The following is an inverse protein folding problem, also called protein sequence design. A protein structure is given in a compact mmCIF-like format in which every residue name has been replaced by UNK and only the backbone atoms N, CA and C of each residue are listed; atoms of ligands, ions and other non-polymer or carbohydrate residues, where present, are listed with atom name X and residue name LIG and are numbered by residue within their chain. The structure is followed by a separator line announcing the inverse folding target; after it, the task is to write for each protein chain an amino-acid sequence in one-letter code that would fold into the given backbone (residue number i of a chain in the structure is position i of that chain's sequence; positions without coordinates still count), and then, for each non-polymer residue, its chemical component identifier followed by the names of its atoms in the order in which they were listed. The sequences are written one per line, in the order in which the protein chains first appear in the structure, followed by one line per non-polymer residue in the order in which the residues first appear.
data_IF_051235006807
#
_entry.id   IF_051235006807
#
_cell.length_a   1.000
_cell.length_b   1.000
_cell.length_c   1.000
_cell.angle_alpha   90.00
_cell.angle_beta   90.00
_cell.angle_gamma   90.00
#
_symmetry.space_group_name_H-M   'P 1'
#
loop_
_entity.id
_entity.type
_entity.pdbx_description
1 polymer ?
#
# COMPACT_ATOMS: atom_id res chain seq x y z
N UNK A 1 -18.61 27.21 -21.70
CA UNK A 1 -19.50 26.03 -22.02
C UNK A 1 -19.79 25.59 -20.12
N UNK A 2 -20.77 25.98 -19.26
CA UNK A 2 -21.42 25.79 -18.41
C UNK A 2 -21.61 24.33 -17.97
N UNK A 3 -20.93 23.46 -17.30
CA UNK A 3 -21.37 21.97 -16.91
C UNK A 3 -21.93 21.95 -15.68
N UNK A 4 -23.90 21.91 -15.80
CA UNK A 4 -24.58 21.28 -14.78
C UNK A 4 -24.19 20.20 -15.03
N UNK A 5 -23.67 19.43 -13.28
CA UNK A 5 -23.55 18.13 -13.38
C UNK A 5 -23.23 17.92 -11.76
N UNK A 6 -23.99 17.64 -10.70
CA UNK A 6 -25.45 16.80 -10.58
C UNK A 6 -26.20 17.18 -9.53
N UNK A 7 -28.01 17.21 -8.84
CA UNK A 7 -28.16 17.04 -8.37
C UNK A 7 -27.95 15.82 -6.88
N UNK A 8 -27.80 16.39 -5.82
CA UNK A 8 -27.70 15.69 -4.53
C UNK A 8 -28.46 13.83 -4.48
N UNK A 9 -27.45 13.21 -4.69
CA UNK A 9 -27.96 11.90 -5.09
C UNK A 9 -28.85 11.70 -3.19
N UNK A 10 -30.49 10.89 -3.68
CA UNK A 10 -30.92 10.61 -2.27
C UNK A 10 -30.17 10.00 -0.96
N UNK A 11 -30.47 10.85 -0.13
CA UNK A 11 -30.14 9.79 1.04
C UNK A 11 -30.80 8.68 1.39
N UNK A 12 -29.91 7.65 1.23
CA UNK A 12 -30.74 6.47 1.87
C UNK A 12 -30.43 5.71 3.19
N UNK A 13 -31.53 5.78 3.92
CA UNK A 13 -31.93 5.23 5.00
C UNK A 13 -31.00 3.80 4.85
N UNK A 14 -29.86 3.59 5.07
CA UNK A 14 -29.35 2.36 5.79
C UNK A 14 -28.34 2.57 7.02
N UNK A 15 -28.05 2.20 7.97
CA UNK A 15 -27.13 2.22 9.14
C UNK A 15 -26.11 2.80 9.16
N UNK A 16 -25.34 3.87 9.04
CA UNK A 16 -24.27 4.89 8.94
C UNK A 16 -23.09 3.62 8.93
N UNK A 17 -22.21 3.64 7.96
CA UNK A 17 -21.39 2.87 8.10
C UNK A 17 -20.10 2.99 9.13
N UNK A 18 -20.13 1.92 9.98
CA UNK A 18 -18.83 2.56 11.03
C UNK A 18 -17.69 3.33 10.46
N UNK A 19 -17.15 4.10 10.92
CA UNK A 19 -15.90 4.59 11.00
C UNK A 19 -14.57 3.75 10.64
N UNK A 20 -13.89 3.84 9.89
CA UNK A 20 -12.28 3.12 10.00
C UNK A 20 -11.89 3.57 10.82
N UNK A 21 -10.91 2.27 12.00
CA UNK A 21 -10.26 3.08 12.57
C UNK A 21 -8.90 2.20 12.78
N UNK A 22 -7.68 1.91 13.41
CA UNK A 22 -6.48 1.32 13.33
C UNK A 22 -7.42 -0.34 14.15
N UNK A 23 -7.45 -0.30 15.13
CA UNK A 23 -8.62 -0.64 15.80
C UNK A 23 -9.42 -2.07 15.04
N UNK A 24 -9.72 -1.48 13.64
CA UNK A 24 -10.49 -2.34 12.98
C UNK A 24 -9.58 -2.54 11.50
N UNK A 25 -8.86 -2.13 11.60
CA UNK A 25 -7.49 -2.52 10.32
C UNK A 25 -6.87 -4.01 11.62
N UNK A 26 -6.56 -3.94 12.55
CA UNK A 26 -6.13 -5.12 13.60
C UNK A 26 -6.99 -6.25 13.48
N UNK A 27 -8.43 -5.86 13.61
CA UNK A 27 -9.47 -7.23 13.61
C UNK A 27 -9.67 -7.67 12.16
N UNK A 28 -9.44 -6.85 11.61
CA UNK A 28 -9.50 -7.41 9.64
C UNK A 28 -7.81 -8.41 9.45
N UNK A 29 -6.84 -7.54 9.81
CA UNK A 29 -5.67 -8.42 9.54
C UNK A 29 -5.69 -9.86 10.52
N UNK A 30 -6.22 -9.77 11.92
CA UNK A 30 -6.84 -10.67 12.62
C UNK A 30 -7.73 -11.53 11.93
N UNK A 31 -8.74 -11.51 11.78
CA UNK A 31 -9.40 -12.09 10.67
C UNK A 31 -9.02 -12.89 9.79
N UNK A 32 -8.58 -12.41 8.78
CA UNK A 32 -7.45 -13.10 7.87
C UNK A 32 -6.33 -13.63 8.20
N UNK A 33 -5.87 -14.14 9.15
CA UNK A 33 -5.10 -15.18 10.11
C UNK A 33 -3.78 -14.46 9.95
N UNK A 34 -3.48 -12.75 9.44
CA UNK A 34 -1.96 -12.58 9.50
C UNK A 34 -1.57 -11.72 10.61
N UNK A 35 -0.11 -12.18 10.62
CA UNK A 35 1.04 -11.65 11.89
C UNK A 35 1.06 -10.03 12.02
N UNK A 36 1.01 -8.86 12.44
CA UNK A 36 1.22 -7.70 12.35
C UNK A 36 1.55 -7.27 13.83
N UNK A 37 2.66 -6.54 13.88
CA UNK A 37 3.20 -5.23 15.29
C UNK A 37 2.61 -4.42 15.07
N UNK A 38 2.60 -3.24 16.19
CA UNK A 38 2.58 -2.04 16.22
C UNK A 38 3.72 -1.43 16.13
N UNK A 39 4.35 -0.71 15.23
CA UNK A 39 5.66 -0.30 15.47
C UNK A 39 5.64 0.39 16.52
N UNK A 40 7.09 0.34 17.69
CA UNK A 40 7.39 1.20 18.39
C UNK A 40 7.38 2.54 18.69
N UNK A 41 8.10 3.24 17.41
CA UNK A 41 8.42 4.55 17.08
C UNK A 41 7.12 5.54 16.55
N UNK A 42 6.23 4.76 16.40
CA UNK A 42 4.97 5.00 15.46
C UNK A 42 4.02 4.35 15.48
N UNK A 43 3.52 4.71 16.57
CA UNK A 43 2.11 3.65 17.09
C UNK A 43 0.79 3.66 16.08
N UNK A 44 0.85 4.34 14.89
CA UNK A 44 -0.09 4.00 14.18
C UNK A 44 -0.07 3.69 13.32
N UNK A 45 1.43 3.19 13.06
CA UNK A 45 2.00 1.93 11.94
C UNK A 45 1.47 0.62 12.33
N UNK A 46 1.31 -0.44 11.54
CA UNK A 46 1.10 -1.70 12.11
C UNK A 46 2.04 -2.15 10.67
N UNK A 47 3.45 -2.84 11.39
CA UNK A 47 4.03 -3.66 10.37
C UNK A 47 3.77 -5.32 10.46
N UNK A 48 4.04 -5.50 9.11
CA UNK A 48 3.82 -6.81 8.99
C UNK A 48 4.75 -7.12 7.99
N UNK A 49 4.83 -8.56 7.87
CA UNK A 49 5.64 -9.53 6.57
C UNK A 49 5.06 -10.16 6.10
N UNK A 50 4.99 -10.66 4.72
CA UNK A 50 4.27 -11.23 3.36
C UNK A 50 5.09 -11.61 2.18
N UNK A 51 5.34 -13.09 1.87
CA UNK A 51 6.30 -13.33 0.80
C UNK A 51 7.60 -12.63 1.08
N UNK A 52 8.50 -12.61 2.29
CA UNK A 52 9.90 -12.22 2.73
C UNK A 52 9.42 -10.73 2.37
N UNK A 53 8.64 -9.63 2.05
CA UNK A 53 8.17 -8.48 1.91
C UNK A 53 7.85 -7.46 3.71
N UNK A 54 8.68 -6.49 3.35
CA UNK A 54 8.07 -5.86 4.78
C UNK A 54 6.76 -4.41 4.53
N UNK A 55 5.59 -4.84 4.98
CA UNK A 55 4.49 -4.20 4.91
C UNK A 55 4.51 -3.25 6.05
N UNK A 56 3.82 -1.98 5.49
CA UNK A 56 3.70 -0.62 6.77
C UNK A 56 1.85 -0.81 6.10
N UNK A 57 1.26 -0.82 7.12
CA UNK A 57 -0.55 -0.39 7.31
C UNK A 57 -0.95 0.36 7.98
N UNK A 58 -1.51 1.31 7.59
CA UNK A 58 -1.85 2.72 8.47
C UNK A 58 -2.72 3.49 7.88
N UNK A 59 -3.36 4.19 8.28
CA UNK A 59 -4.71 4.94 8.35
C UNK A 59 -3.93 6.46 7.71
N UNK A 60 -3.73 6.95 6.94
CA UNK A 60 -3.01 8.15 6.53
C UNK A 60 -4.33 9.15 6.15
N UNK A 61 -3.94 10.68 5.98
CA UNK A 61 -4.73 11.70 5.57
C UNK A 61 -5.01 12.77 7.25
N UNK A 62 -5.59 14.01 6.67
CA UNK A 62 -6.43 14.55 7.97
C UNK A 62 -6.93 13.80 8.47
N UNK A 63 -7.82 13.26 7.93
CA UNK A 63 -9.41 12.39 9.02
C UNK A 63 -9.20 10.99 9.02
N UNK A 64 -7.42 10.79 8.78
CA UNK A 64 -7.22 9.25 9.16
C UNK A 64 -8.47 8.11 8.54
N UNK A 65 -8.76 8.36 6.93
CA UNK A 65 -9.64 7.68 6.54
C UNK A 65 -9.37 6.86 5.62
N UNK A 66 -7.95 7.10 5.39
CA UNK A 66 -7.13 6.26 4.05
C UNK A 66 -6.98 5.43 4.29
N UNK A 67 -7.08 4.44 4.01
CA UNK A 67 -6.32 2.91 4.44
C UNK A 67 -5.39 2.65 3.27
N UNK A 68 -3.72 3.23 3.82
CA UNK A 68 -2.51 2.90 3.09
C UNK A 68 -2.08 1.55 3.48
N UNK A 69 -2.24 0.27 2.29
CA UNK A 69 -1.51 -0.47 2.58
C UNK A 69 0.22 -0.62 1.58
N UNK A 70 1.25 -0.33 2.47
CA UNK A 70 2.37 0.13 1.52
C UNK A 70 3.25 -1.20 2.08
N UNK A 71 4.01 -1.93 0.94
CA UNK A 71 5.44 -2.79 0.75
C UNK A 71 6.70 -1.52 0.38
N UNK A 72 7.37 -2.48 1.29
CA UNK A 72 8.81 -2.22 0.82
C UNK A 72 9.30 -3.33 -0.03
N UNK A 73 9.97 -3.48 -1.14
CA UNK A 73 11.04 -4.36 -1.71
C UNK A 73 12.03 -4.68 -0.54
N UNK A 74 12.54 -5.89 -0.15
CA UNK A 74 13.27 -6.49 0.70
C UNK A 74 14.69 -5.78 -0.05
N UNK A 75 15.13 -5.69 -1.00
CA UNK A 75 16.11 -5.00 -1.85
C UNK A 75 16.38 -3.29 -1.61
N UNK A 76 17.74 -3.09 -1.77
CA UNK A 76 18.01 -1.44 -1.60
C UNK A 76 19.00 -1.71 -2.80
N UNK A 77 19.20 -0.76 -3.60
CA UNK A 77 19.71 -0.37 -4.71
C UNK A 77 20.33 1.16 -5.06
N UNK A 78 21.65 0.97 -5.51
CA UNK A 78 22.47 2.08 -5.47
C UNK A 78 22.22 3.34 -6.64
N UNK A 79 22.02 4.48 -5.73
CA UNK A 79 21.53 5.68 -6.36
C UNK A 79 21.93 5.92 -8.41
N UNK A 80 22.83 5.31 -8.69
CA UNK A 80 23.29 5.21 -10.13
C UNK A 80 22.30 4.69 -10.26
N UNK A 81 21.34 3.40 -9.87
CA UNK A 81 20.07 2.84 -11.13
C UNK A 81 19.06 3.59 -11.02
N UNK A 82 19.10 4.23 -10.31
CA UNK A 82 17.76 5.69 -9.88
C UNK A 82 16.99 5.91 -11.32
N UNK A 83 17.69 5.80 -12.92
CA UNK A 83 17.04 5.82 -13.85
C UNK A 83 16.53 4.67 -14.38
N UNK A 84 17.20 3.60 -14.15
CA UNK A 84 16.26 1.68 -14.50
C UNK A 84 15.28 1.72 -13.56
N UNK A 85 15.61 2.00 -12.27
CA UNK A 85 14.16 1.67 -11.58
C UNK A 85 12.81 2.73 -11.81
N UNK A 86 12.89 4.07 -11.96
CA UNK A 86 11.94 4.79 -12.66
C UNK A 86 11.43 4.38 -13.70
N UNK A 87 12.13 3.75 -14.67
CA UNK A 87 11.57 3.22 -15.84
C UNK A 87 10.81 1.91 -15.49
N UNK A 88 11.22 0.81 -14.29
CA UNK A 88 10.19 -0.02 -13.90
C UNK A 88 9.31 0.35 -13.12
N UNK A 89 9.43 1.23 -12.61
CA UNK A 89 8.07 1.61 -11.96
C UNK A 89 7.05 2.46 -12.71
N UNK A 90 7.29 3.46 -13.65
CA UNK A 90 6.47 3.88 -14.70
C UNK A 90 5.71 2.70 -15.68
N UNK A 91 6.31 1.60 -16.13
CA UNK A 91 6.24 0.48 -17.24
C UNK A 91 5.16 0.00 -16.55
N UNK A 92 5.32 -0.05 -14.36
CA UNK A 92 4.05 -0.37 -14.37
C UNK A 92 2.69 -0.24 -14.43
N UNK A 93 3.27 0.94 -13.92
CA UNK A 93 1.90 2.26 -13.39
C UNK A 93 1.03 2.89 -14.42
N UNK A 94 1.86 2.42 -16.32
CA UNK A 94 1.37 2.74 -17.10
C UNK A 94 0.38 1.74 -17.59
N UNK A 95 0.54 0.55 -17.66
CA UNK A 95 -0.22 -0.60 -17.57
C UNK A 95 -1.05 -1.66 -16.88
N UNK A 96 -0.90 -1.25 -15.38
CA UNK A 96 -1.55 -1.73 -14.52
C UNK A 96 -2.45 -0.71 -13.36
N UNK A 97 -3.11 -1.41 -13.00
CA UNK A 97 -4.55 -0.14 -12.12
C UNK A 97 -3.47 -0.08 -10.40
N UNK A 98 -2.73 -1.64 -9.82
CA UNK A 98 -2.56 -0.96 -8.65
C UNK A 98 -1.21 -2.30 -8.73
N UNK A 99 -0.47 -1.95 -7.94
CA UNK A 99 -0.15 -0.64 -6.84
C UNK A 99 -0.31 0.59 -7.55
N UNK A 100 0.12 1.42 -7.09
CA UNK A 100 1.20 2.95 -7.38
C UNK A 100 2.80 2.40 -6.99
N UNK A 101 3.47 2.23 -7.97
CA UNK A 101 4.90 2.05 -7.44
C UNK A 101 5.70 3.14 -7.66
N UNK A 102 7.03 3.37 -7.14
CA UNK A 102 7.86 4.48 -7.08
C UNK A 102 8.83 4.03 -6.29
N UNK A 103 9.99 4.80 -6.65
CA UNK A 103 11.62 5.05 -5.59
C UNK A 103 11.29 5.89 -4.61
N UNK A 104 12.09 5.95 -3.38
CA UNK A 104 12.13 6.51 -2.55
C UNK A 104 13.88 6.37 -2.24
N UNK A 105 14.67 7.44 -1.66
CA UNK A 105 15.95 7.80 -1.34
C UNK A 105 15.49 7.65 0.08
N UNK A 106 16.56 7.03 0.62
CA UNK A 106 16.64 5.86 2.05
C UNK A 106 17.89 6.86 2.95
N UNK A 107 18.78 7.16 1.84
CA UNK A 107 20.26 7.63 2.39
C UNK A 107 20.90 8.38 0.96
N UNK A 108 22.16 9.00 1.42
CA UNK A 108 22.71 9.30 0.31
C UNK A 108 23.07 8.63 -0.74
N UNK A 109 23.48 7.23 -0.79
CA UNK A 109 23.54 6.49 -1.70
C UNK A 109 22.33 5.20 -2.24
N UNK A 110 21.65 5.26 -1.32
CA UNK A 110 20.16 3.68 -1.09
C UNK A 110 19.14 4.71 -1.69
N UNK A 111 18.59 4.06 -2.47
CA UNK A 111 17.15 4.27 -2.99
C UNK A 111 16.65 2.45 -2.37
N UNK A 112 15.21 2.92 -1.87
CA UNK A 112 14.27 1.62 -1.91
C UNK A 112 12.98 1.52 -3.19
N UNK A 113 12.67 0.64 -3.35
CA UNK A 113 11.45 0.19 -3.74
C UNK A 113 9.99 0.34 -3.16
N UNK A 114 9.31 0.79 -3.84
CA UNK A 114 7.82 0.66 -2.80
C UNK A 114 6.69 0.59 -3.76
N UNK A 115 6.03 0.07 -3.14
CA UNK A 115 4.32 -0.45 -3.86
C UNK A 115 2.98 0.23 -2.72
N UNK A 116 2.48 0.71 -3.50
CA UNK A 116 1.59 1.41 -2.19
C UNK A 116 0.25 1.11 -2.87
N UNK A 117 -0.81 0.68 -2.16
CA UNK A 117 -2.39 0.60 -2.72
C UNK A 117 -2.68 1.64 -1.16
N UNK A 118 -3.79 2.86 -2.14
CA UNK A 118 -4.51 3.67 -0.90
C UNK A 118 -6.24 3.52 -1.58
N UNK A 119 -7.26 2.80 -0.39
CA UNK A 119 -8.54 3.26 -0.45
C UNK A 119 -9.08 4.43 0.67
N UNK A 120 -9.62 5.03 0.31
CA UNK A 120 -10.59 6.48 0.52
C UNK A 120 -12.19 5.36 1.68
N UNK A 121 -11.90 5.83 3.03
CA UNK A 121 -13.09 5.20 3.68
C UNK A 121 -13.65 6.24 4.49
N UNK A 122 -13.66 7.45 4.07
CA UNK A 122 -13.91 8.88 4.71
C UNK A 122 -15.45 8.73 5.09
N UNK A 123 -16.63 7.98 4.23
CA UNK A 123 -17.55 7.49 4.51
C UNK A 123 -17.91 6.37 5.19
N UNK A 124 -16.93 6.26 6.22
CA UNK A 124 -17.15 4.78 6.49
C UNK A 124 -16.69 3.71 5.75
N UNK A 125 -16.82 2.26 6.32
CA UNK A 125 -16.33 0.98 5.63
C UNK A 125 -17.05 0.02 6.47
N UNK A 126 -17.83 -1.43 5.81
CA UNK A 126 -18.38 -2.62 6.28
C UNK A 126 -16.39 -3.53 6.77
N UNK A 127 -16.59 -4.29 7.39
CA UNK A 127 -15.40 -5.38 7.52
C UNK A 127 -14.71 -5.51 5.97
N UNK A 128 -15.63 -6.31 5.57
CA UNK A 128 -15.23 -7.04 4.54
C UNK A 128 -14.70 -6.32 3.70
N UNK A 129 -14.77 -5.03 3.60
CA UNK A 129 -14.40 -3.68 2.29
C UNK A 129 -12.99 -3.81 3.16
N UNK A 130 -12.73 -3.97 4.09
CA UNK A 130 -11.42 -3.44 4.68
C UNK A 130 -10.56 -4.79 4.63
N UNK A 131 -11.33 -5.95 4.70
CA UNK A 131 -10.63 -7.16 4.12
C UNK A 131 -10.09 -7.65 3.35
N UNK A 132 -10.81 -7.11 2.11
CA UNK A 132 -10.98 -7.07 0.56
C UNK A 132 -9.98 -5.80 0.42
N UNK A 133 -9.35 -4.81 1.02
CA UNK A 133 -8.55 -3.60 0.54
C UNK A 133 -7.59 -4.28 1.17
N UNK A 134 -7.26 -4.96 2.45
CA UNK A 134 -5.66 -5.63 2.43
C UNK A 134 -5.52 -6.52 1.93
N UNK A 135 -6.33 -7.40 1.09
CA UNK A 135 -5.54 -8.58 0.61
C UNK A 135 -5.49 -8.45 -0.86
N UNK A 136 -6.80 -7.23 -1.52
CA UNK A 136 -5.79 -6.54 -3.01
C UNK A 136 -4.66 -5.65 -2.82
N UNK A 137 -4.28 -5.02 -1.68
CA UNK A 137 -3.21 -4.45 -1.47
C UNK A 137 -1.72 -5.03 -1.42
N UNK A 138 -2.09 -6.03 -0.71
CA UNK A 138 -0.55 -7.03 -0.13
C UNK A 138 -0.93 -7.93 -1.71
N UNK A 139 -1.63 -8.38 -2.12
CA UNK A 139 -1.44 -9.33 -3.23
C UNK A 139 -1.13 -8.42 -4.47
N UNK A 140 -1.50 -7.47 -4.96
CA UNK A 140 -0.78 -6.42 -5.79
C UNK A 140 0.64 -6.15 -5.98
N UNK A 141 0.85 -5.67 -4.70
CA UNK A 141 2.27 -5.37 -3.87
C UNK A 141 3.33 -6.20 -4.15
N UNK A 142 2.89 -7.57 -3.95
CA UNK A 142 3.59 -9.16 -3.54
C UNK A 142 3.86 -9.06 -5.70
N UNK A 143 2.72 -9.10 -6.05
CA UNK A 143 2.85 -8.78 -7.67
C UNK A 143 3.56 -8.45 -8.16
N UNK A 144 3.94 -6.86 -8.28
CA UNK A 144 4.71 -6.22 -8.67
C UNK A 144 6.32 -6.24 -8.01
N UNK A 145 6.70 -6.80 -7.26
CA UNK A 145 7.95 -7.01 -6.63
C UNK A 145 8.37 -8.14 -6.81
N UNK A 146 7.38 -9.47 -7.13
CA UNK A 146 7.93 -10.56 -7.85
C UNK A 146 8.47 -10.57 -9.50
N UNK A 147 7.56 -9.34 -10.45
CA UNK A 147 8.00 -9.05 -11.23
C UNK A 147 9.09 -8.61 -11.32
N UNK A 148 9.21 -7.24 -10.40
CA UNK A 148 10.87 -6.66 -10.86
C UNK A 148 12.07 -7.33 -10.09
N UNK A 149 11.67 -8.41 -9.20
CA UNK A 149 12.61 -9.49 -9.29
C UNK A 149 13.27 -10.54 -10.52
N UNK A 150 12.05 -10.83 -11.13
CA UNK A 150 12.34 -11.63 -12.17
C UNK A 150 12.80 -10.57 -13.32
N UNK A 151 12.78 -9.56 -13.79
CA UNK A 151 13.39 -9.03 -14.67
C UNK A 151 14.77 -8.72 -14.01
N UNK A 152 15.10 -8.37 -13.01
CA UNK A 152 16.39 -8.41 -12.40
C UNK A 152 17.29 -9.34 -12.30
N UNK A 153 16.52 -10.64 -12.14
CA UNK A 153 17.31 -11.79 -11.93
C UNK A 153 18.62 -12.13 -11.53
N UNK A 154 20.01 -11.98 -11.60
CA UNK A 154 20.89 -12.21 -11.21
C UNK A 154 21.99 -11.05 -10.65
N UNK A 155 21.10 -9.84 -11.25
CA UNK A 155 21.99 -8.52 -11.03
C UNK A 155 21.35 -7.77 -9.46
N UNK A 156 20.53 -8.66 -8.52
CA UNK A 156 20.05 -8.38 -7.40
C UNK A 156 21.52 -9.01 -6.53
N UNK A 157 21.85 -8.27 -5.83
CA UNK A 157 22.42 -8.61 -4.82
C UNK A 157 21.34 -8.82 -3.21
N UNK A 158 22.32 -9.33 -2.25
CA UNK A 158 21.66 -10.05 -1.12
C UNK A 158 20.33 -8.83 -0.77
N UNK A 159 19.52 -9.84 -0.47
CA UNK A 159 18.05 -9.02 0.37
C UNK A 159 18.82 -7.90 1.61
N UNK A 160 18.07 -6.69 1.88
CA UNK A 160 18.44 -5.77 2.96
C UNK A 160 17.84 -6.08 4.20
N UNK A 161 18.55 -6.82 4.97
CA UNK A 161 18.11 -6.52 6.79
C UNK A 161 17.33 -5.61 7.17
#
# INVERSE_FOLDING_TARGET
MTAVHGAPHPSAGAGELPAITLERVEQSLTRLGYSFVRDEEHPEVLRARFDDYRFHILLAGAHRSVLQTRGRWNHSVDISRKVEMIKLCNEWNMNRVWPKAYVRRESESVLALYGEVNTDYLCGAADAQIDRAIECGLSTVISFFREIEARLGSDLGPASD
#
